data_IF_279927892994
#
_entry.id   IF_279927892994
#
_cell.length_a   1.000
_cell.length_b   1.000
_cell.length_c   1.000
_cell.angle_alpha   90.00
_cell.angle_beta   90.00
_cell.angle_gamma   90.00
#
_symmetry.space_group_name_H-M   'P 1'
#
loop_
_entity.id
_entity.type
_entity.pdbx_description
1 polymer ?
#
# COMPACT_ATOMS: atom_id res chain seq x y z
N UNK A 1 -23.17 46.72 75.16
CA UNK A 1 -22.52 45.02 74.42
C UNK A 1 -23.51 44.96 72.87
N UNK A 2 -22.99 44.29 72.66
CA UNK A 2 -23.03 43.72 70.78
C UNK A 2 -22.84 44.75 69.79
N UNK A 3 -21.76 43.91 69.74
CA UNK A 3 -21.17 44.10 68.21
C UNK A 3 -21.89 43.43 66.78
N UNK A 4 -21.76 44.25 66.17
CA UNK A 4 -22.33 42.97 64.34
C UNK A 4 -21.06 44.23 63.30
N UNK A 5 -20.43 43.36 62.38
CA UNK A 5 -19.45 43.55 61.69
C UNK A 5 -19.87 43.40 60.28
N UNK A 6 -19.41 44.07 59.66
CA UNK A 6 -20.42 43.59 57.98
C UNK A 6 -19.50 42.19 56.89
N UNK A 7 -20.27 41.62 56.80
CA UNK A 7 -19.76 40.66 55.95
C UNK A 7 -19.77 40.81 54.30
N UNK A 8 -18.61 40.96 53.94
CA UNK A 8 -17.91 41.32 53.01
C UNK A 8 -18.11 39.85 51.97
N UNK A 9 -18.12 39.56 50.68
CA UNK A 9 -17.95 38.98 49.30
C UNK A 9 -16.77 38.34 49.01
N UNK A 10 -16.89 37.24 49.11
CA UNK A 10 -16.35 35.78 48.25
C UNK A 10 -16.90 35.04 47.33
N UNK A 11 -17.36 35.76 46.08
CA UNK A 11 -17.62 35.01 45.02
C UNK A 11 -16.03 35.26 43.97
N UNK A 12 -15.88 34.34 43.33
CA UNK A 12 -15.27 34.48 42.34
C UNK A 12 -13.71 34.16 42.19
N UNK A 13 -13.00 33.26 42.71
CA UNK A 13 -11.84 32.49 42.34
C UNK A 13 -11.38 30.99 42.72
N UNK A 14 -12.36 30.06 41.72
CA UNK A 14 -11.75 28.55 41.81
C UNK A 14 -11.93 28.16 40.10
N UNK A 15 -11.64 28.56 39.09
CA UNK A 15 -11.96 28.46 38.03
C UNK A 15 -10.78 28.67 37.06
N UNK A 16 -9.93 29.36 37.09
CA UNK A 16 -8.66 29.45 35.97
C UNK A 16 -8.13 28.23 36.75
N UNK A 17 -7.91 27.14 37.62
CA UNK A 17 -6.63 25.84 37.48
C UNK A 17 -7.06 25.26 36.74
N UNK A 18 -7.51 24.88 35.74
CA UNK A 18 -8.08 23.17 35.33
C UNK A 18 -8.02 23.80 33.93
N UNK A 19 -7.19 25.07 33.41
CA UNK A 19 -7.28 24.99 31.65
C UNK A 19 -5.36 24.71 31.61
N UNK A 20 -4.72 25.06 32.69
CA UNK A 20 -3.27 24.73 32.56
C UNK A 20 -2.29 23.53 32.56
N UNK A 21 -3.22 22.65 32.85
CA UNK A 21 -2.41 21.21 32.99
C UNK A 21 -2.83 20.56 31.99
N UNK A 22 -3.42 20.88 30.87
CA UNK A 22 -3.66 20.28 29.42
C UNK A 22 -2.70 20.78 28.79
N UNK A 23 -2.03 22.30 28.69
CA UNK A 23 -0.84 22.52 28.04
C UNK A 23 0.72 21.99 27.97
N UNK A 24 0.76 21.39 29.16
CA UNK A 24 2.32 20.55 29.69
C UNK A 24 2.65 19.17 29.23
N UNK A 25 1.34 18.97 28.79
CA UNK A 25 1.36 17.11 28.15
C UNK A 25 1.36 17.00 26.66
N UNK A 26 2.19 18.39 25.75
CA UNK A 26 1.66 18.24 24.42
C UNK A 26 3.29 17.99 24.19
N UNK A 27 4.01 19.15 24.82
CA UNK A 27 5.56 18.96 24.39
C UNK A 27 6.53 17.76 24.72
N UNK A 28 6.33 16.57 25.56
CA UNK A 28 7.40 15.42 25.19
C UNK A 28 6.54 14.76 24.83
N UNK A 29 5.71 14.83 23.97
CA UNK A 29 4.72 13.59 22.65
C UNK A 29 5.24 14.15 21.42
N UNK A 30 5.97 15.27 20.81
CA UNK A 30 6.15 15.92 19.95
C UNK A 30 7.82 15.44 19.83
N UNK A 31 8.71 15.97 20.65
CA UNK A 31 10.19 15.52 20.98
C UNK A 31 10.02 13.55 20.42
N UNK A 32 10.00 13.28 21.60
CA UNK A 32 9.53 11.49 20.99
C UNK A 32 9.35 11.23 20.04
N UNK A 33 8.20 11.78 18.76
CA UNK A 33 7.38 11.36 17.82
C UNK A 33 9.15 11.98 16.23
N UNK A 34 9.60 12.99 16.97
CA UNK A 34 10.60 13.34 16.25
C UNK A 34 11.96 12.54 16.20
N UNK A 35 12.62 12.04 17.15
CA UNK A 35 13.45 11.10 17.35
C UNK A 35 12.92 9.72 17.19
N UNK A 36 11.51 9.10 16.81
CA UNK A 36 10.99 7.89 16.33
C UNK A 36 10.97 8.28 14.80
N UNK A 37 10.76 9.40 14.07
CA UNK A 37 10.83 9.78 12.62
C UNK A 37 12.46 9.53 12.29
N UNK A 38 13.17 9.97 12.80
CA UNK A 38 14.60 10.30 12.68
C UNK A 38 15.19 8.89 12.74
N UNK A 39 14.85 7.96 14.38
CA UNK A 39 15.13 7.01 13.65
C UNK A 39 14.60 5.80 12.86
N UNK A 40 13.37 5.76 11.94
CA UNK A 40 12.83 5.48 11.25
C UNK A 40 13.63 5.59 9.63
N UNK A 41 13.80 7.10 9.65
CA UNK A 41 14.40 7.04 8.48
C UNK A 41 16.11 6.96 8.30
N UNK A 42 16.56 7.18 9.17
CA UNK A 42 17.93 6.08 9.22
C UNK A 42 17.88 4.88 8.62
N UNK A 43 17.16 3.91 9.84
CA UNK A 43 16.36 2.79 9.50
C UNK A 43 16.37 2.80 7.75
N UNK A 44 15.57 3.27 7.26
CA UNK A 44 15.14 3.55 5.91
C UNK A 44 16.13 3.70 4.87
N UNK A 45 17.04 4.25 5.23
CA UNK A 45 18.56 4.83 4.48
C UNK A 45 19.41 3.50 4.34
N UNK A 46 19.51 2.80 5.65
CA UNK A 46 20.12 1.85 5.71
C UNK A 46 20.10 0.66 4.89
N UNK A 47 18.84 -0.15 5.07
CA UNK A 47 17.77 -0.87 4.88
C UNK A 47 17.74 -0.22 2.73
N UNK A 48 18.01 0.80 2.26
CA UNK A 48 18.00 1.47 1.13
C UNK A 48 19.42 0.89 0.41
N UNK A 49 20.07 1.07 1.20
CA UNK A 49 21.97 0.97 0.83
C UNK A 49 21.72 -0.64 0.65
N UNK A 50 21.65 -1.52 1.68
CA UNK A 50 21.59 -3.09 1.70
C UNK A 50 21.13 -3.52 0.23
N UNK A 51 19.87 -3.07 0.27
CA UNK A 51 18.93 -3.35 -1.21
C UNK A 51 19.77 -3.34 -2.44
N UNK A 52 20.51 -2.13 -2.40
CA UNK A 52 21.26 -2.13 -3.84
C UNK A 52 22.51 -2.66 -3.62
N UNK A 53 23.18 -3.38 -2.36
CA UNK A 53 23.99 -4.66 -2.80
C UNK A 53 23.65 -5.53 -3.12
N UNK A 54 22.27 -5.79 -2.51
CA UNK A 54 21.43 -7.27 -3.13
C UNK A 54 21.27 -7.86 -4.52
N UNK A 55 20.72 -6.06 -4.82
CA UNK A 55 20.76 -6.07 -6.05
C UNK A 55 21.60 -6.18 -7.04
N UNK A 56 22.90 -5.99 -6.49
CA UNK A 56 24.34 -6.16 -7.19
C UNK A 56 24.41 -7.52 -7.06
N UNK A 57 24.32 -8.17 -5.86
CA UNK A 57 24.39 -10.00 -5.61
C UNK A 57 23.79 -10.74 -6.34
N UNK A 58 22.05 -10.24 -6.82
CA UNK A 58 21.65 -11.14 -7.61
C UNK A 58 21.66 -11.21 -8.62
N UNK A 59 22.18 -9.72 -9.47
CA UNK A 59 22.73 -9.54 -11.03
C UNK A 59 23.69 -10.62 -10.98
N UNK A 60 24.99 -10.20 -10.26
CA UNK A 60 25.90 -11.61 -9.98
C UNK A 60 25.62 -13.30 -9.91
N UNK A 61 24.75 -13.64 -9.04
CA UNK A 61 24.35 -14.62 -9.05
C UNK A 61 23.38 -14.87 -10.70
N UNK A 62 22.65 -14.27 -11.08
CA UNK A 62 22.10 -14.81 -12.45
C UNK A 62 23.46 -14.20 -13.59
N UNK A 63 24.18 -13.60 -13.83
CA UNK A 63 25.53 -13.67 -14.37
C UNK A 63 26.01 -15.49 -14.46
N UNK A 64 26.21 -16.11 -12.97
CA UNK A 64 26.51 -17.00 -12.83
C UNK A 64 25.66 -18.55 -13.50
N UNK A 65 24.56 -18.03 -13.24
CA UNK A 65 23.45 -18.99 -13.60
C UNK A 65 23.40 -18.80 -15.35
N UNK A 66 23.68 -18.05 -15.86
CA UNK A 66 23.88 -17.83 -17.25
C UNK A 66 25.37 -18.78 -17.92
N UNK A 67 26.17 -18.17 -17.29
CA UNK A 67 27.29 -19.36 -17.44
C UNK A 67 27.08 -20.90 -17.36
N UNK A 68 26.73 -21.05 -16.79
CA UNK A 68 26.29 -22.37 -16.11
C UNK A 68 25.07 -23.20 -17.31
N UNK A 69 24.05 -22.48 -17.53
CA UNK A 69 23.47 -23.02 -18.43
C UNK A 69 23.86 -23.37 -19.76
N UNK A 70 24.49 -22.25 -20.46
CA UNK A 70 25.61 -22.17 -21.46
C UNK A 70 26.54 -23.55 -21.55
N UNK A 71 27.43 -23.88 -20.38
CA UNK A 71 28.02 -24.73 -20.27
C UNK A 71 27.81 -26.28 -20.20
N UNK A 72 26.60 -25.92 -19.36
CA UNK A 72 25.38 -27.34 -19.76
C UNK A 72 25.19 -27.75 -21.17
N UNK A 73 24.49 -26.42 -21.92
CA UNK A 73 24.35 -26.60 -23.25
C UNK A 73 25.08 -27.24 -24.02
N UNK A 74 26.90 -26.52 -24.17
CA UNK A 74 28.11 -27.04 -25.00
C UNK A 74 28.10 -28.28 -24.06
N UNK A 75 27.68 -28.86 -23.11
CA UNK A 75 28.40 -30.45 -22.79
C UNK A 75 27.35 -31.32 -23.62
N UNK A 76 26.10 -30.89 -23.89
CA UNK A 76 25.61 -32.07 -24.47
C UNK A 76 25.71 -31.92 -25.90
N UNK A 77 25.82 -30.54 -26.26
CA UNK A 77 25.85 -30.35 -27.82
C UNK A 77 27.37 -31.11 -28.09
N UNK A 78 28.21 -31.79 -27.44
CA UNK A 78 29.23 -32.60 -27.34
C UNK A 78 28.99 -33.61 -27.35
N UNK A 79 28.07 -34.45 -26.20
CA UNK A 79 27.81 -35.39 -26.77
C UNK A 79 26.62 -35.98 -28.10
N UNK A 80 26.15 -34.97 -28.15
CA UNK A 80 25.14 -35.44 -29.73
C UNK A 80 26.14 -35.25 -31.17
N UNK A 81 27.44 -34.31 -30.63
CA UNK A 81 28.48 -33.95 -31.70
C UNK A 81 28.92 -35.51 -31.84
N UNK A 82 29.33 -36.07 -30.73
CA UNK A 82 30.40 -37.13 -30.44
C UNK A 82 29.34 -38.44 -31.20
N UNK A 83 28.18 -38.25 -30.90
CA UNK A 83 26.78 -39.18 -31.21
C UNK A 83 26.82 -39.62 -32.90
N UNK A 84 27.01 -38.54 -33.76
CA UNK A 84 26.46 -38.16 -35.03
C UNK A 84 27.81 -38.44 -35.84
N UNK A 85 28.99 -38.03 -35.00
CA UNK A 85 30.06 -38.38 -35.54
C UNK A 85 30.64 -39.90 -36.19
N UNK A 86 29.87 -41.08 -35.53
CA UNK A 86 29.90 -42.02 -35.24
C UNK A 86 31.35 -42.35 -35.08
N UNK A 87 32.44 -42.32 -34.97
CA UNK A 87 33.94 -42.49 -34.42
C UNK A 87 34.32 -42.26 -32.90
N UNK A 88 32.87 -42.68 -32.11
CA UNK A 88 33.64 -42.15 -30.74
C UNK A 88 33.80 -43.58 -29.70
N UNK A 89 34.88 -43.28 -29.46
CA UNK A 89 35.31 -44.15 -28.02
C UNK A 89 34.40 -44.60 -27.05
N UNK A 90 34.32 -45.58 -26.19
CA UNK A 90 33.86 -45.91 -25.29
C UNK A 90 33.79 -44.71 -24.08
N UNK A 91 35.22 -44.52 -23.86
CA UNK A 91 36.20 -43.74 -22.96
C UNK A 91 35.82 -42.59 -23.24
N UNK A 92 35.89 -42.08 -24.76
CA UNK A 92 35.31 -40.59 -25.14
C UNK A 92 33.85 -40.27 -24.63
N UNK A 93 32.95 -40.97 -24.79
CA UNK A 93 31.28 -41.15 -24.73
C UNK A 93 31.22 -40.91 -22.81
N UNK A 94 31.72 -41.68 -21.73
CA UNK A 94 32.33 -41.19 -20.56
C UNK A 94 32.63 -40.61 -20.32
N UNK A 95 33.55 -39.39 -20.91
CA UNK A 95 34.34 -38.19 -20.80
C UNK A 95 33.03 -37.30 -20.79
N UNK A 96 32.64 -37.48 -21.44
CA UNK A 96 31.60 -36.26 -21.99
C UNK A 96 30.28 -36.63 -21.44
N UNK A 97 29.89 -37.46 -20.85
CA UNK A 97 28.60 -37.89 -20.18
C UNK A 97 28.94 -37.23 -18.33
N UNK A 98 30.05 -37.53 -17.92
CA UNK A 98 30.27 -36.85 -16.95
C UNK A 98 30.67 -35.51 -17.19
N UNK A 99 31.07 -34.57 -17.75
CA UNK A 99 30.73 -33.40 -18.25
C UNK A 99 29.61 -32.61 -17.99
N UNK A 100 29.11 -33.68 -18.82
CA UNK A 100 27.25 -32.94 -18.70
C UNK A 100 26.12 -33.46 -17.31
N UNK A 101 27.13 -34.10 -16.60
CA UNK A 101 26.75 -34.52 -15.02
C UNK A 101 27.12 -33.38 -14.17
N UNK A 102 28.60 -32.83 -14.45
CA UNK A 102 29.19 -32.19 -13.72
C UNK A 102 28.50 -30.57 -13.98
N UNK A 103 28.06 -30.12 -15.49
CA UNK A 103 27.55 -28.88 -15.59
C UNK A 103 25.88 -29.02 -15.14
N UNK A 104 25.22 -29.98 -15.03
CA UNK A 104 23.92 -30.18 -14.69
C UNK A 104 23.63 -29.58 -13.11
N UNK A 105 25.17 -30.44 -11.97
CA UNK A 105 25.50 -29.96 -10.91
C UNK A 105 25.56 -28.65 -11.04
N UNK A 106 26.28 -28.06 -11.75
CA UNK A 106 26.77 -26.17 -11.01
C UNK A 106 25.62 -25.65 -12.02
N UNK A 107 24.67 -26.17 -12.36
CA UNK A 107 23.51 -25.43 -12.94
C UNK A 107 22.64 -25.38 -11.72
N UNK A 108 22.30 -26.40 -11.09
CA UNK A 108 21.36 -26.49 -10.19
C UNK A 108 21.63 -25.64 -9.05
N UNK A 109 23.15 -25.98 -8.50
CA UNK A 109 23.58 -25.05 -7.37
C UNK A 109 23.39 -23.89 -8.19
N UNK A 110 23.35 -22.74 -9.23
CA UNK A 110 23.71 -22.10 -9.37
C UNK A 110 22.28 -21.04 -9.76
N UNK A 111 21.11 -22.24 -9.68
CA UNK A 111 19.74 -22.24 -9.53
C UNK A 111 19.13 -21.91 -8.34
N UNK A 112 19.40 -22.24 -7.38
CA UNK A 112 19.49 -22.67 -5.89
C UNK A 112 20.01 -21.07 -5.21
N UNK A 113 20.74 -20.36 -6.10
CA UNK A 113 21.66 -19.46 -5.10
C UNK A 113 20.71 -18.16 -5.73
N UNK A 114 20.26 -18.29 -7.10
CA UNK A 114 19.57 -17.25 -7.64
C UNK A 114 17.98 -17.22 -7.10
N UNK A 115 17.47 -18.43 -6.85
CA UNK A 115 16.26 -18.52 -6.23
C UNK A 115 16.34 -18.00 -4.94
N UNK A 116 17.63 -18.36 -3.38
CA UNK A 116 17.74 -17.65 -2.13
C UNK A 116 17.98 -16.22 -2.67
N UNK A 117 18.14 -15.43 -3.60
CA UNK A 117 18.62 -14.01 -3.52
C UNK A 117 16.96 -13.42 -4.16
N UNK A 118 16.41 -14.21 -5.23
CA UNK A 118 14.68 -13.57 -5.31
C UNK A 118 14.38 -13.53 -4.04
N UNK A 119 14.20 -14.46 -2.96
CA UNK A 119 13.60 -14.24 -2.01
C UNK A 119 13.88 -13.56 -1.00
N UNK A 120 15.70 -12.91 -0.70
CA UNK A 120 15.83 -12.44 -0.21
C UNK A 120 15.26 -10.86 -0.43
N UNK A 121 15.36 -10.55 -1.30
CA UNK A 121 15.21 -8.79 -2.23
C UNK A 121 13.29 -8.90 -2.00
N UNK A 122 12.59 -9.86 -2.08
CA UNK A 122 11.01 -9.83 -2.01
C UNK A 122 11.11 -9.52 -0.17
N UNK A 123 11.78 -10.05 0.28
CA UNK A 123 11.40 -9.51 1.81
C UNK A 123 12.13 -8.17 1.93
N UNK A 124 13.42 -7.74 1.48
CA UNK A 124 13.74 -6.44 1.80
C UNK A 124 12.97 -5.21 0.93
N UNK A 125 12.29 -5.59 -0.05
CA UNK A 125 11.67 -4.61 -0.72
C UNK A 125 10.17 -4.65 0.27
N UNK A 126 9.90 -5.68 0.81
CA UNK A 126 8.24 -5.35 1.81
C UNK A 126 8.77 -4.89 2.80
N UNK A 127 9.73 -5.04 3.96
CA UNK A 127 10.77 -4.32 5.09
C UNK A 127 10.43 -2.93 4.58
N UNK A 128 11.27 -2.47 3.33
CA UNK A 128 11.92 -1.12 3.22
C UNK A 128 10.03 -0.49 2.79
N UNK A 129 8.87 -0.99 2.50
CA UNK A 129 8.14 -0.85 1.90
C UNK A 129 7.22 -0.28 3.23
N UNK A 130 7.13 -1.17 4.15
CA UNK A 130 7.05 -1.00 5.58
C UNK A 130 7.94 0.44 6.74
N UNK A 131 8.54 0.71 5.82
CA UNK A 131 9.51 1.43 6.69
C UNK A 131 9.18 2.85 6.35
N UNK A 132 9.27 2.63 5.17
CA UNK A 132 8.71 4.38 4.19
C UNK A 132 7.33 4.70 4.92
N UNK A 133 6.08 3.69 4.99
CA UNK A 133 4.77 3.87 5.30
C UNK A 133 5.09 4.43 6.85
N UNK A 134 5.75 4.02 7.63
CA UNK A 134 5.68 4.49 8.76
C UNK A 134 6.49 5.91 9.11
N UNK A 135 7.64 5.61 8.14
CA UNK A 135 8.78 7.42 7.91
C UNK A 135 6.82 8.33 7.33
N UNK A 136 6.51 7.89 6.55
CA UNK A 136 4.92 8.88 6.38
C UNK A 136 3.98 8.74 7.42
N UNK A 137 3.85 8.08 8.26
CA UNK A 137 2.88 8.05 8.97
C UNK A 137 3.35 9.00 10.20
N UNK A 138 4.59 9.34 10.16
CA UNK A 138 5.40 9.43 11.67
C UNK A 138 5.80 11.32 11.09
N UNK A 139 5.94 11.77 10.21
CA UNK A 139 6.17 13.04 9.12
C UNK A 139 4.77 13.85 9.46
N UNK A 140 3.69 13.19 9.06
CA UNK A 140 2.23 13.50 9.46
C UNK A 140 2.13 14.07 10.93
N UNK A 141 2.91 13.47 11.77
CA UNK A 141 2.50 13.72 12.85
C UNK A 141 1.24 13.08 13.84
N UNK A 142 1.09 13.26 14.87
CA UNK A 142 -0.15 12.84 15.92
C UNK A 142 -1.13 13.41 15.31
N UNK A 143 -1.43 14.25 13.94
CA UNK A 143 -3.43 14.38 13.84
C UNK A 143 -3.90 13.42 14.60
N UNK A 144 -4.76 13.60 15.86
CA UNK A 144 -6.64 13.42 16.22
C UNK A 144 -6.66 12.93 14.68
N UNK A 145 -6.55 11.94 14.37
CA UNK A 145 -7.25 11.52 13.42
C UNK A 145 -9.07 11.10 13.09
N UNK A 146 -9.84 12.66 12.58
CA UNK A 146 -10.64 12.88 12.57
C UNK A 146 -10.81 12.47 11.58
N UNK A 147 -11.61 11.23 11.37
CA UNK A 147 -12.07 10.25 10.17
C UNK A 147 -12.65 11.04 9.45
N UNK A 148 -12.23 11.42 8.02
CA UNK A 148 -12.52 12.54 7.21
C UNK A 148 -13.33 11.85 6.53
N UNK A 149 -13.37 10.37 5.89
CA UNK A 149 -14.01 10.06 4.59
C UNK A 149 -15.00 8.95 5.26
N UNK A 150 -15.31 8.45 6.61
CA UNK A 150 -16.19 7.77 6.91
C UNK A 150 -17.87 8.55 6.97
N UNK A 151 -18.35 7.95 6.72
CA UNK A 151 -19.64 8.69 6.75
C UNK A 151 -20.24 8.33 5.23
N UNK A 152 -21.56 8.88 5.36
CA UNK A 152 -22.47 8.52 3.90
C UNK A 152 -22.04 9.64 3.10
N UNK A 153 -22.06 9.18 1.45
CA UNK A 153 -21.73 10.47 0.31
C UNK A 153 -23.12 10.54 -0.58
N UNK A 154 -23.54 11.64 -0.96
CA UNK A 154 -24.54 11.41 -2.20
C UNK A 154 -23.71 11.42 -3.51
N UNK A 155 -23.17 10.81 -4.30
CA UNK A 155 -22.50 9.62 -5.30
C UNK A 155 -23.05 10.45 -6.51
N UNK A 156 -22.77 10.97 -7.53
CA UNK A 156 -22.32 11.14 -9.14
C UNK A 156 -21.80 10.93 -9.98
N UNK A 157 -21.73 10.17 -10.99
CA UNK A 157 -20.80 9.15 -11.94
C UNK A 157 -21.72 9.88 -13.55
N UNK A 158 -20.45 10.13 -13.97
CA UNK A 158 -20.80 11.07 -15.47
C UNK A 158 -19.64 9.97 -16.63
N UNK A 159 -19.93 9.49 -17.75
CA UNK A 159 -21.20 10.42 -18.53
C UNK A 159 -22.56 9.76 -18.50
N UNK A 160 -23.18 8.85 -17.71
CA UNK A 160 -24.27 8.42 -17.82
C UNK A 160 -25.38 8.90 -16.76
N UNK A 161 -24.78 10.22 -16.03
CA UNK A 161 -25.54 10.87 -14.99
C UNK A 161 -26.17 9.92 -13.62
N UNK A 162 -25.44 8.99 -13.60
CA UNK A 162 -26.05 8.33 -12.30
C UNK A 162 -25.58 8.75 -11.31
N UNK A 163 -26.93 9.15 -10.14
CA UNK A 163 -26.32 8.83 -9.01
C UNK A 163 -27.06 7.96 -8.05
N UNK A 164 -26.35 8.23 -6.88
CA UNK A 164 -26.63 7.50 -5.48
C UNK A 164 -25.84 7.53 -4.67
N UNK A 165 -25.96 6.79 -3.45
CA UNK A 165 -25.37 6.93 -2.68
C UNK A 165 -23.44 6.13 -1.92
N UNK A 166 -22.63 6.37 -1.68
CA UNK A 166 -21.84 6.22 -1.16
C UNK A 166 -21.14 5.98 0.25
N UNK A 167 -21.23 5.23 0.68
CA UNK A 167 -20.89 4.45 2.18
C UNK A 167 -19.29 4.42 1.98
N UNK A 168 -18.56 4.76 2.88
CA UNK A 168 -16.98 5.14 3.24
C UNK A 168 -17.10 4.45 4.58
N UNK A 169 -15.68 3.41 4.74
CA UNK A 169 -15.20 3.46 6.12
C UNK A 169 -13.99 3.44 5.80
N UNK A 170 -13.33 4.30 6.89
CA UNK A 170 -11.87 4.50 6.81
C UNK A 170 -11.14 3.83 8.10
N UNK A 171 -9.71 2.95 8.06
CA UNK A 171 -9.33 2.30 9.19
C UNK A 171 -7.87 2.32 8.62
N UNK A 172 -7.01 3.19 9.91
CA UNK A 172 -5.40 2.96 9.67
C UNK A 172 -4.65 3.19 8.38
N UNK A 173 -5.78 3.90 6.78
CA UNK A 173 -5.28 3.93 5.77
C UNK A 173 -5.83 3.46 4.66
N UNK A 174 -6.60 2.41 5.12
CA UNK A 174 -7.54 1.41 4.08
C UNK A 174 -8.55 2.24 3.97
N UNK A 175 -9.40 2.72 2.98
CA UNK A 175 -11.03 2.41 2.80
C UNK A 175 -11.45 1.79 2.58
N UNK A 176 -12.34 1.12 2.97
CA UNK A 176 -13.62 0.18 2.12
C UNK A 176 -14.82 1.14 2.12
N UNK A 177 -15.79 0.32 1.29
CA UNK A 177 -16.93 0.71 1.15
C UNK A 177 -18.07 -0.18 -0.08
N UNK A 178 -18.99 0.70 0.21
CA UNK A 178 -20.16 0.13 -0.98
C UNK A 178 -20.92 1.33 -1.51
N UNK A 179 -21.33 1.13 -2.63
CA UNK A 179 -22.21 2.29 -3.47
C UNK A 179 -23.70 1.58 -3.84
N UNK A 180 -24.55 2.41 -3.81
CA UNK A 180 -25.18 2.02 -4.51
C UNK A 180 -25.86 3.07 -5.24
N UNK A 181 -26.18 2.92 -6.36
CA UNK A 181 -27.24 3.86 -7.48
C UNK A 181 -28.49 3.78 -7.70
N UNK A 182 -29.19 4.93 -8.15
CA UNK A 182 -30.96 4.62 -8.08
C UNK A 182 -31.58 4.01 -9.00
N UNK A 183 -30.52 3.38 -10.40
CA UNK A 183 -30.80 1.82 -10.64
C UNK A 183 -30.69 1.26 -10.58
N UNK A 184 -30.62 0.81 -9.03
CA UNK A 184 -30.29 -0.67 -8.50
C UNK A 184 -28.86 -1.05 -8.55
N UNK A 185 -27.89 -0.72 -9.76
CA UNK A 185 -26.88 -1.51 -9.48
C UNK A 185 -26.21 -1.00 -7.97
N UNK A 186 -25.12 -1.96 -7.97
CA UNK A 186 -24.17 -1.41 -6.43
C UNK A 186 -22.89 -2.75 -6.64
N UNK A 187 -22.01 -1.90 -6.00
CA UNK A 187 -21.09 -2.49 -5.99
C UNK A 187 -20.10 -2.33 -4.53
N UNK A 188 -19.12 -3.01 -4.48
CA UNK A 188 -18.09 -2.90 -3.37
C UNK A 188 -16.91 -1.83 -3.63
N UNK A 189 -16.60 -0.91 -2.84
CA UNK A 189 -14.98 -0.50 -3.26
C UNK A 189 -14.08 -0.96 -2.15
N UNK A 190 -13.09 -0.97 -2.64
CA UNK A 190 -12.00 -1.03 -1.47
C UNK A 190 -10.60 -0.49 -1.84
N UNK A 191 -9.78 0.51 -1.21
CA UNK A 191 -8.66 1.34 -1.73
C UNK A 191 -8.01 2.17 -0.41
N UNK A 192 -7.28 3.04 -0.93
CA UNK A 192 -6.72 3.89 -0.12
C UNK A 192 -6.23 5.08 0.25
N UNK A 193 -6.44 6.05 1.17
CA UNK A 193 -6.71 7.38 1.32
C UNK A 193 -4.90 7.78 1.87
N UNK A 194 -4.51 8.71 0.82
CA UNK A 194 -2.81 9.35 1.30
C UNK A 194 -2.76 10.72 0.18
N UNK A 195 -2.17 11.48 1.06
CA UNK A 195 -2.19 12.79 0.61
C UNK A 195 -2.93 13.58 -0.15
N UNK A 196 -4.35 13.48 0.44
CA UNK A 196 -5.29 13.93 0.29
C UNK A 196 -6.03 13.24 -1.31
N UNK A 197 -5.47 12.28 -1.72
CA UNK A 197 -5.84 11.22 -2.59
C UNK A 197 -6.70 10.57 -2.47
N UNK A 198 -7.35 9.74 -3.04
CA UNK A 198 -8.46 8.83 -2.86
C UNK A 198 -8.07 7.42 -4.00
N UNK A 199 -7.97 6.58 -3.84
CA UNK A 199 -7.72 5.60 -5.12
C UNK A 199 -8.66 4.57 -4.49
N UNK A 200 -9.58 4.02 -4.91
CA UNK A 200 -10.69 2.88 -4.84
C UNK A 200 -10.51 1.90 -6.27
N UNK A 201 -10.40 0.11 -5.53
CA UNK A 201 -11.08 -0.50 -6.69
C UNK A 201 -12.49 -0.44 -6.29
N UNK A 202 -13.64 -0.83 -7.72
CA UNK A 202 -14.41 -1.13 -7.34
C UNK A 202 -14.37 -2.69 -7.76
N UNK A 203 -15.28 -3.81 -6.81
CA UNK A 203 -15.06 -5.12 -7.17
C UNK A 203 -16.77 -5.07 -7.33
N UNK A 204 -17.20 -5.58 -8.46
CA UNK A 204 -18.73 -6.21 -8.67
C UNK A 204 -18.69 -7.47 -8.09
N UNK A 205 -19.96 -7.97 -8.02
CA UNK A 205 -20.23 -9.37 -7.98
C UNK A 205 -20.20 -10.93 -8.79
N UNK A 206 -20.39 -10.31 -9.90
CA UNK A 206 -20.29 -11.13 -11.16
C UNK A 206 -19.47 -10.96 -11.93
N UNK A 207 -18.31 -9.60 -12.21
CA UNK A 207 -17.32 -9.45 -12.76
C UNK A 207 -16.29 -9.33 -12.36
N UNK A 208 -16.04 -8.73 -10.62
CA UNK A 208 -14.96 -9.05 -9.88
C UNK A 208 -14.54 -7.73 -9.91
N UNK A 209 -13.19 -7.45 -9.88
CA UNK A 209 -12.91 -6.52 -10.28
C UNK A 209 -12.44 -5.59 -11.62
N UNK A 210 -13.48 -4.50 -11.82
CA UNK A 210 -13.68 -4.19 -12.66
C UNK A 210 -13.41 -2.41 -13.25
N UNK A 211 -13.56 -2.10 -11.99
CA UNK A 211 -13.01 -0.59 -12.02
C UNK A 211 -12.30 0.30 -11.32
N UNK A 212 -11.01 1.34 -11.27
CA UNK A 212 -10.45 2.27 -10.68
C UNK A 212 -10.97 3.26 -10.67
N UNK A 213 -10.95 3.78 -9.47
CA UNK A 213 -11.57 5.16 -9.40
C UNK A 213 -10.63 5.53 -8.53
N UNK A 214 -10.39 7.29 -9.17
CA UNK A 214 -9.31 8.00 -8.32
C UNK A 214 -10.40 9.41 -8.06
N UNK A 215 -9.69 9.82 -6.85
CA UNK A 215 -10.20 10.98 -6.73
C UNK A 215 -9.48 12.35 -5.72
N UNK A 216 -9.66 13.37 -5.70
CA UNK A 216 -9.05 14.51 -4.93
C UNK A 216 -10.20 14.93 -3.44
N UNK A 217 -9.57 14.64 -2.40
CA UNK A 217 -10.76 14.99 -1.24
C UNK A 217 -10.65 16.53 -1.15
N UNK A 218 -11.70 17.01 -0.80
CA UNK A 218 -11.78 18.51 -0.27
C UNK A 218 -12.35 18.25 1.10
N UNK A 219 -11.70 18.63 2.12
CA UNK A 219 -11.80 18.63 3.18
C UNK A 219 -12.94 19.66 4.23
N UNK A 220 -12.63 20.92 3.28
CA UNK A 220 -13.06 22.08 3.86
C UNK A 220 -14.29 22.28 3.10
N UNK A 221 -14.88 21.61 1.73
CA UNK A 221 -15.71 21.23 1.03
C UNK A 221 -16.63 20.00 1.40
N UNK A 222 -15.63 18.82 1.99
CA UNK A 222 -16.55 18.05 2.59
C UNK A 222 -16.94 17.32 0.97
N UNK A 223 -16.60 17.26 -0.08
CA UNK A 223 -17.10 16.71 -1.37
C UNK A 223 -15.38 15.89 -2.01
N UNK A 224 -15.52 15.48 -2.55
CA UNK A 224 -14.42 14.38 -3.42
C UNK A 224 -15.03 14.27 -4.92
N UNK A 225 -13.90 14.78 -5.90
CA UNK A 225 -13.96 14.74 -7.22
C UNK A 225 -12.88 14.24 -8.16
N UNK A 226 -13.18 13.01 -8.70
CA UNK A 226 -12.30 12.96 -9.53
C UNK A 226 -12.58 11.98 -10.78
N UNK A 227 -12.10 10.90 -11.27
CA UNK A 227 -11.79 10.15 -12.19
C UNK A 227 -12.32 8.55 -12.30
N UNK A 228 -13.28 8.04 -12.89
CA UNK A 228 -13.25 5.76 -12.91
C UNK A 228 -12.50 6.18 -14.45
N UNK A 229 -11.91 4.69 -14.49
CA UNK A 229 -11.53 4.20 -15.74
C UNK A 229 -12.02 2.91 -15.46
N UNK A 230 -12.99 1.54 -16.30
CA UNK A 230 -13.10 0.54 -16.48
C UNK A 230 -11.46 -0.43 -16.56
N UNK A 231 -11.81 -1.60 -16.43
CA UNK A 231 -10.79 -2.50 -16.86
C UNK A 231 -11.00 -3.20 -17.49
N UNK A 232 -11.91 -3.15 -18.05
CA UNK A 232 -12.60 -4.40 -18.89
C UNK A 232 -13.05 -3.38 -20.12
N UNK A 233 -12.76 -3.08 -21.52
CA UNK A 233 -12.94 -2.30 -22.78
C UNK A 233 -13.75 -3.37 -23.61
N UNK A 234 -14.31 -4.47 -23.49
CA UNK A 234 -14.97 -5.50 -24.08
C UNK A 234 -16.85 -4.90 -24.09
N UNK A 235 -17.24 -4.50 -23.25
CA UNK A 235 -18.46 -4.44 -22.62
C UNK A 235 -19.63 -3.01 -23.35
N UNK A 236 -19.14 -2.66 -24.11
CA UNK A 236 -20.21 -1.55 -25.38
C UNK A 236 -20.12 -0.52 -24.16
N UNK A 237 -19.99 -0.20 -22.99
CA UNK A 237 -20.33 1.30 -22.58
C UNK A 237 -19.06 1.88 -22.20
N UNK A 238 -19.38 2.82 -21.51
CA UNK A 238 -17.84 4.02 -21.47
C UNK A 238 -16.69 3.64 -20.55
N UNK A 239 -15.73 3.60 -21.32
CA UNK A 239 -14.85 2.88 -20.30
C UNK A 239 -13.68 3.77 -19.60
N UNK A 240 -14.28 4.87 -19.20
CA UNK A 240 -13.94 5.62 -18.37
C UNK A 240 -15.22 7.40 -18.13
N UNK A 241 -14.87 7.85 -17.04
CA UNK A 241 -15.39 8.96 -17.07
C UNK A 241 -15.35 10.01 -15.52
N UNK A 242 -16.30 11.00 -14.76
CA UNK A 242 -15.74 11.42 -13.81
C UNK A 242 -16.78 11.10 -13.11
N UNK A 243 -16.33 11.27 -11.62
CA UNK A 243 -17.12 10.85 -10.21
C UNK A 243 -16.71 12.34 -9.22
N UNK A 244 -18.03 12.62 -8.71
CA UNK A 244 -18.27 13.53 -7.56
C UNK A 244 -19.52 12.86 -6.40
N UNK A 245 -18.67 13.25 -5.15
CA UNK A 245 -19.07 12.63 -4.23
C UNK A 245 -19.25 14.30 -3.00
N UNK A 246 -20.27 14.48 -2.15
CA UNK A 246 -21.03 15.45 -1.61
C UNK A 246 -20.83 14.77 -0.40
N UNK A 247 -20.54 14.77 1.09
CA UNK A 247 -20.54 14.39 2.41
C UNK A 247 -22.03 14.58 2.82
N UNK A 248 -22.69 13.72 3.17
CA UNK A 248 -24.18 13.82 3.76
C UNK A 248 -23.96 13.89 5.41
N UNK A 249 -24.32 14.79 5.74
CA UNK A 249 -24.46 15.31 6.81
C UNK A 249 -26.08 14.82 7.69
N UNK A 250 -25.62 13.61 8.45
CA UNK A 250 -26.66 13.04 9.24
C UNK A 250 -27.17 13.86 10.51
N UNK A 251 -28.51 14.44 9.94
CA UNK A 251 -29.59 15.41 10.95
C UNK A 251 -30.57 14.59 10.22
N UNK A 252 -31.34 14.11 11.33
CA UNK A 252 -32.48 13.10 11.59
C UNK A 252 -32.63 12.41 12.72
N UNK A 253 -32.64 13.16 13.88
CA UNK A 253 -33.38 12.35 14.76
C UNK A 253 -35.36 12.62 14.73
N UNK A 254 -35.63 11.31 14.96
CA UNK A 254 -36.61 11.28 14.92
C UNK A 254 -38.12 11.61 14.37
N UNK A 255 -38.95 10.51 13.50
CA UNK A 255 -40.56 10.49 13.64
C UNK A 255 -40.93 8.97 13.49
N UNK A 256 -41.34 8.28 14.53
CA UNK A 256 -41.91 7.04 14.70
C UNK A 256 -43.56 7.40 14.54
N UNK A 257 -43.92 7.15 13.93
CA UNK A 257 -45.88 7.13 14.16
C UNK A 257 -46.02 6.40 15.24
#
# INVERSE_FOLDING_TARGET
>A
MRSTAPASSRTSVLVASLAACCLLAVAPARVLAEDLLDTTVAQLEMERELLAEQLRLFADARRQQQLALSRFQTALEGVDSAIEGRQVSVQGLEELERAVEEAEVELTAANRRATRWRQHLQDSLRRTALLENRAEALSRGPGVRVDPLSGRWRLEIEPDAQKGVLDLRFSANLITGFYALEDGSSASLRGTYSGGTLRLERVDALKGFDAVWQGEVDLASRTITGTWTATELSSGGPVQGTWRAVKTDSIGTGETP
#
